data_IF_261653579794
#
_entry.id   IF_261653579794
#
_cell.length_a   1.000
_cell.length_b   1.000
_cell.length_c   1.000
_cell.angle_alpha   90.00
_cell.angle_beta   90.00
_cell.angle_gamma   90.00
#
_symmetry.space_group_name_H-M   'P 1'
#
loop_
_entity.id
_entity.type
_entity.pdbx_description
1 polymer ?
#
# COMPACT_ATOMS: atom_id res chain seq x y z
N UNK A 1 -5.89 13.74 -36.49
CA UNK A 1 -4.49 13.65 -36.76
C UNK A 1 -3.68 14.50 -36.80
N UNK A 2 -3.04 14.39 -35.49
CA UNK A 2 -2.24 13.97 -34.77
C UNK A 2 -2.46 14.43 -33.48
N UNK A 3 -2.63 12.97 -32.53
CA UNK A 3 -2.52 13.29 -30.94
C UNK A 3 -0.86 12.71 -31.00
N UNK A 4 -0.43 13.75 -30.46
CA UNK A 4 1.24 13.69 -30.12
C UNK A 4 1.82 12.52 -29.03
N UNK A 5 2.21 12.07 -29.26
CA UNK A 5 3.29 10.80 -27.84
C UNK A 5 3.50 12.04 -27.12
N UNK A 6 2.68 11.56 -25.85
CA UNK A 6 3.44 12.45 -24.06
C UNK A 6 4.65 11.50 -24.30
N UNK A 7 5.88 11.22 -24.82
CA UNK A 7 6.72 10.72 -24.08
C UNK A 7 7.26 12.10 -22.87
N UNK A 8 7.14 11.47 -21.82
CA UNK A 8 7.34 11.92 -20.43
C UNK A 8 8.29 11.19 -19.41
N UNK A 9 9.57 10.35 -19.90
CA UNK A 9 10.19 9.71 -19.27
C UNK A 9 11.57 10.80 -19.19
N UNK A 10 12.06 11.31 -18.34
CA UNK A 10 13.34 12.00 -17.83
C UNK A 10 12.90 12.44 -16.64
N UNK A 11 14.06 11.89 -15.41
CA UNK A 11 13.85 12.51 -13.94
C UNK A 11 12.91 12.16 -13.08
N UNK A 12 12.56 11.30 -12.67
CA UNK A 12 11.25 10.94 -11.89
C UNK A 12 11.96 10.88 -9.94
N UNK A 13 13.41 11.50 -9.82
CA UNK A 13 14.03 11.48 -8.72
C UNK A 13 13.46 12.60 -7.65
N UNK A 14 12.99 13.93 -8.73
CA UNK A 14 12.67 15.26 -7.84
C UNK A 14 11.42 15.44 -7.73
N UNK A 15 10.37 14.40 -7.74
CA UNK A 15 8.71 14.60 -7.69
C UNK A 15 7.87 13.90 -6.42
N UNK A 16 9.35 13.17 -5.52
CA UNK A 16 8.18 12.49 -3.94
C UNK A 16 7.97 13.59 -3.16
N UNK A 17 6.35 13.85 -3.29
CA UNK A 17 5.93 14.87 -1.59
C UNK A 17 5.63 13.93 -0.96
N UNK A 18 6.56 14.25 0.65
CA UNK A 18 5.92 13.40 1.58
C UNK A 18 5.12 14.79 2.18
N UNK A 19 3.91 14.27 2.52
CA UNK A 19 2.90 14.70 3.47
C UNK A 19 2.20 14.49 4.74
N UNK A 20 2.89 14.79 5.48
CA UNK A 20 2.41 14.90 7.02
C UNK A 20 0.88 14.98 7.31
N UNK A 21 0.68 16.32 6.36
CA UNK A 21 -0.69 17.04 7.04
C UNK A 21 -1.49 16.53 6.22
N UNK A 22 -1.64 15.76 5.27
CA UNK A 22 -2.66 15.00 4.53
C UNK A 22 -3.27 15.90 3.38
N UNK A 23 -2.36 17.11 3.05
CA UNK A 23 -3.41 18.21 2.14
C UNK A 23 -4.04 17.05 1.01
N UNK A 24 -3.28 16.32 0.58
CA UNK A 24 -3.96 15.77 -0.61
C UNK A 24 -5.13 14.69 -0.67
N UNK A 25 -5.23 14.42 1.16
CA UNK A 25 -6.14 13.17 0.95
C UNK A 25 -7.31 13.07 0.48
N UNK A 26 -8.33 14.33 0.69
CA UNK A 26 -9.47 14.22 -0.16
C UNK A 26 -9.47 13.81 -1.24
N UNK A 27 -8.28 14.29 -2.44
CA UNK A 27 -7.90 14.02 -3.81
C UNK A 27 -7.81 12.51 -4.04
N UNK A 28 -7.36 11.84 -3.03
CA UNK A 28 -6.68 10.20 -3.29
C UNK A 28 -7.80 9.54 -3.02
N UNK A 29 -9.10 10.03 -1.73
CA UNK A 29 -10.08 9.82 -1.75
C UNK A 29 -10.81 9.41 -3.07
N UNK A 30 -11.31 10.47 -4.13
CA UNK A 30 -11.86 10.50 -5.50
C UNK A 30 -11.29 9.40 -6.10
N UNK A 31 -10.03 9.71 -6.52
CA UNK A 31 -8.82 8.55 -7.33
C UNK A 31 -9.70 6.98 -6.73
N UNK A 32 -9.20 6.92 -5.43
CA UNK A 32 -9.57 5.52 -4.97
C UNK A 32 -10.89 4.88 -5.48
N UNK A 33 -11.44 5.90 -5.45
CA UNK A 33 -13.26 5.58 -5.41
C UNK A 33 -13.51 5.21 -6.59
N UNK A 34 -13.20 6.63 -7.36
CA UNK A 34 -13.11 5.92 -9.24
C UNK A 34 -12.46 4.85 -9.60
N UNK A 35 -11.24 4.87 -9.41
CA UNK A 35 -10.36 3.71 -10.10
C UNK A 35 -10.24 2.37 -9.74
N UNK A 36 -10.78 2.57 -8.09
CA UNK A 36 -10.53 0.84 -7.41
C UNK A 36 -12.06 0.23 -6.92
N UNK A 37 -12.96 1.50 -6.83
CA UNK A 37 -14.15 1.12 -6.21
C UNK A 37 -14.51 0.97 -5.14
N UNK A 38 -13.35 1.41 -4.22
CA UNK A 38 -13.06 0.73 -2.50
C UNK A 38 -12.39 2.48 -1.79
N UNK A 39 -13.08 2.79 -1.19
CA UNK A 39 -12.53 4.13 0.02
C UNK A 39 -11.77 3.57 0.55
N UNK A 40 -10.59 4.67 0.63
CA UNK A 40 -9.43 4.41 1.72
C UNK A 40 -9.63 4.00 3.02
N UNK A 41 -9.25 3.32 3.43
CA UNK A 41 -8.94 3.12 5.06
C UNK A 41 -7.90 4.01 5.55
N UNK A 42 -8.27 5.16 6.30
CA UNK A 42 -7.32 5.83 6.92
C UNK A 42 -7.14 6.52 7.95
N UNK A 43 -7.86 5.20 8.89
CA UNK A 43 -7.82 4.85 10.36
C UNK A 43 -6.31 4.95 10.63
N UNK A 44 -5.80 5.85 11.28
CA UNK A 44 -3.87 5.67 12.01
C UNK A 44 -3.33 6.14 11.33
N UNK A 45 -3.97 6.59 9.65
CA UNK A 45 -2.31 7.46 8.62
C UNK A 45 -1.89 8.08 9.23
N UNK A 46 -0.42 7.80 9.22
CA UNK A 46 1.05 9.07 9.81
C UNK A 46 1.23 10.07 8.58
N UNK A 47 1.07 9.23 7.64
CA UNK A 47 2.18 9.67 6.42
C UNK A 47 1.67 9.63 5.48
N UNK A 48 1.97 10.63 4.36
CA UNK A 48 1.57 9.93 2.99
C UNK A 48 2.70 10.40 2.23
N UNK A 49 3.18 9.75 0.77
CA UNK A 49 4.39 9.93 -0.01
C UNK A 49 3.76 10.06 -1.31
N UNK A 50 4.21 10.73 -2.40
CA UNK A 50 3.24 11.20 -3.44
C UNK A 50 4.68 11.47 -4.70
N UNK A 51 4.46 10.95 -6.02
CA UNK A 51 4.84 11.29 -7.31
C UNK A 51 3.66 12.16 -7.89
N UNK A 52 4.02 13.64 -7.78
CA UNK A 52 3.42 14.52 -8.93
C UNK A 52 3.58 14.97 -10.31
N UNK A 53 2.70 15.00 -10.86
CA UNK A 53 2.92 15.62 -12.34
C UNK A 53 3.27 17.22 -12.73
N UNK A 54 3.50 17.55 -13.80
CA UNK A 54 3.67 18.88 -13.66
C UNK A 54 2.80 20.33 -13.13
N UNK A 55 1.85 19.74 -13.17
CA UNK A 55 0.45 20.61 -12.49
C UNK A 55 0.74 20.34 -11.03
N UNK A 56 1.49 19.55 -10.41
CA UNK A 56 1.28 19.20 -8.91
C UNK A 56 -0.40 18.37 -8.04
N UNK A 57 -0.37 17.54 -9.01
CA UNK A 57 -1.48 16.62 -9.01
C UNK A 57 -0.95 15.03 -8.16
N UNK A 58 -0.90 14.70 -8.12
CA UNK A 58 -1.02 13.10 -7.65
C UNK A 58 -0.93 12.26 -8.51
N UNK A 59 -0.02 11.77 -8.74
CA UNK A 59 -0.20 10.13 -10.45
C UNK A 59 0.09 9.04 -9.80
N UNK A 60 0.30 9.13 -8.49
CA UNK A 60 1.29 8.14 -7.63
C UNK A 60 0.96 8.13 -6.52
N UNK A 61 0.93 7.56 -5.18
CA UNK A 61 0.87 7.27 -3.52
C UNK A 61 1.23 6.34 -3.14
N UNK A 62 1.16 6.31 -1.86
CA UNK A 62 1.73 5.15 -0.99
C UNK A 62 1.59 6.41 0.12
N UNK A 63 0.72 5.33 1.44
CA UNK A 63 0.90 5.73 2.95
C UNK A 63 1.41 5.01 3.69
N UNK A 64 1.90 5.41 4.70
CA UNK A 64 1.90 5.25 5.92
C UNK A 64 0.93 4.99 7.06
N UNK A 65 0.27 3.84 8.00
CA UNK A 65 -0.18 3.71 9.05
C UNK A 65 -0.04 2.70 10.38
N UNK A 66 -0.77 3.49 11.08
CA UNK A 66 0.14 2.55 12.49
C UNK A 66 -0.86 1.37 12.89
N UNK A 67 -0.36 0.09 13.03
CA UNK A 67 -1.08 -1.24 12.60
C UNK A 67 -1.72 -1.15 14.67
N UNK A 68 -2.42 -1.28 13.74
CA UNK A 68 -3.77 -1.84 15.24
C UNK A 68 -4.79 -2.66 14.67
N UNK A 69 -5.71 -3.25 16.08
CA UNK A 69 -6.54 -4.14 15.83
C UNK A 69 -7.43 -4.34 14.74
N UNK A 70 -7.87 -2.84 14.40
CA UNK A 70 -8.62 -2.90 13.04
C UNK A 70 -7.86 -2.26 12.09
N UNK A 71 -6.61 -2.71 11.62
CA UNK A 71 -6.18 -2.33 10.33
C UNK A 71 -7.07 -3.33 9.66
N UNK A 72 -6.83 -2.91 7.77
CA UNK A 72 -7.44 -3.73 7.32
C UNK A 72 -6.28 -5.34 6.81
N UNK A 73 -5.43 -5.39 6.65
CA UNK A 73 -4.49 -6.65 6.65
C UNK A 73 -4.97 -7.50 7.96
N UNK A 74 -5.39 -7.32 8.54
CA UNK A 74 -5.50 -8.00 10.13
C UNK A 74 -6.70 -8.49 10.20
N UNK A 75 -7.56 -7.49 10.14
CA UNK A 75 -9.52 -7.41 9.57
C UNK A 75 -9.60 -8.54 8.49
N UNK A 76 -8.54 -8.93 6.87
CA UNK A 76 -9.05 -9.52 6.21
C UNK A 76 -8.46 -10.67 6.64
N UNK A 77 -7.19 -10.99 7.25
CA UNK A 77 -6.90 -12.36 7.39
C UNK A 77 -7.14 -12.86 8.60
N UNK A 78 -8.09 -12.28 8.90
CA UNK A 78 -8.23 -12.99 10.41
C UNK A 78 -7.05 -13.41 11.28
N UNK A 79 -6.46 -12.58 11.76
CA UNK A 79 -4.97 -12.74 12.34
C UNK A 79 -5.14 -11.91 14.05
N UNK A 80 -5.32 -12.84 14.45
CA UNK A 80 -5.18 -12.11 16.02
C UNK A 80 -3.95 -11.67 16.39
N UNK A 81 -3.72 -10.26 16.59
CA UNK A 81 -2.87 -9.44 17.46
C UNK A 81 -2.59 -10.48 19.15
N UNK A 82 -1.42 -11.36 18.65
CA UNK A 82 -0.80 -11.55 20.15
C UNK A 82 0.08 -10.80 20.67
N UNK A 83 0.39 -10.14 22.10
CA UNK A 83 0.33 -8.92 22.39
C UNK A 83 2.48 -9.79 21.60
N UNK A 84 3.33 -8.91 21.34
CA UNK A 84 4.40 -8.96 20.68
C UNK A 84 5.13 -8.64 19.09
N UNK A 85 3.53 -9.32 18.62
CA UNK A 85 3.84 -9.60 17.11
C UNK A 85 4.15 -8.42 16.42
N UNK A 86 3.22 -7.08 16.97
CA UNK A 86 3.35 -5.95 15.94
C UNK A 86 3.48 -4.75 16.62
N UNK A 87 4.55 -5.36 18.15
CA UNK A 87 5.23 -4.10 18.57
C UNK A 87 5.95 -3.34 17.56
N UNK A 88 5.86 -2.08 17.29
CA UNK A 88 6.98 -1.41 16.48
C UNK A 88 6.53 -1.94 15.08
N UNK A 89 5.51 -1.72 14.94
CA UNK A 89 4.97 -2.47 13.36
C UNK A 89 4.44 -1.54 12.94
N UNK A 90 4.19 -0.96 11.58
CA UNK A 90 3.57 0.32 11.21
C UNK A 90 3.35 -0.88 9.22
N UNK A 91 2.03 -0.12 8.79
CA UNK A 91 1.66 -0.61 7.60
C UNK A 91 1.89 0.10 6.76
N UNK A 92 2.35 -0.35 5.28
CA UNK A 92 2.22 0.82 4.04
C UNK A 92 1.34 0.07 3.45
N UNK A 93 0.22 0.75 3.38
CA UNK A 93 -0.84 0.78 2.54
C UNK A 93 -1.32 1.90 1.51
N UNK A 94 -2.32 1.83 0.79
CA UNK A 94 -2.80 2.58 0.25
C UNK A 94 -2.27 3.05 -1.15
N UNK A 95 -1.50 1.88 -1.96
CA UNK A 95 -0.60 2.53 -3.02
C UNK A 95 -1.74 2.54 -4.29
N UNK A 96 -1.25 3.52 -5.04
CA UNK A 96 -2.25 4.11 -6.15
C UNK A 96 -1.01 4.11 -7.45
N UNK A 97 -1.46 3.83 -8.52
CA UNK A 97 -0.87 4.59 -9.85
C UNK A 97 -1.74 4.87 -10.94
N UNK A 98 -1.87 5.89 -11.45
CA UNK A 98 -2.54 6.08 -12.16
C UNK A 98 -1.79 6.09 -13.99
N UNK A 99 -1.22 6.01 -14.09
CA UNK A 99 -0.38 5.25 -15.04
C UNK A 99 0.37 3.94 -14.72
N UNK A 100 -0.81 3.34 -15.70
CA UNK A 100 -0.37 1.71 -15.66
C UNK A 100 0.69 1.26 -15.84
N UNK A 101 1.29 1.53 -17.10
CA UNK A 101 2.57 1.03 -17.98
C UNK A 101 3.56 1.41 -17.35
N UNK A 102 3.58 1.76 -15.88
CA UNK A 102 4.53 1.80 -15.10
C UNK A 102 4.82 1.73 -13.27
N UNK A 103 3.55 1.08 -12.78
CA UNK A 103 3.29 0.87 -11.48
C UNK A 103 4.39 0.30 -10.92
N UNK A 104 5.50 -0.58 -10.79
CA UNK A 104 6.54 -1.11 -10.49
C UNK A 104 7.73 0.03 -10.41
N UNK A 105 7.90 1.04 -10.99
CA UNK A 105 8.96 2.10 -10.87
C UNK A 105 8.35 2.99 -9.85
N UNK A 106 7.08 3.63 -9.86
CA UNK A 106 6.10 4.35 -8.78
C UNK A 106 6.20 3.58 -8.01
N UNK A 107 5.89 2.86 -7.54
CA UNK A 107 5.80 1.86 -6.46
C UNK A 107 7.16 1.75 -5.86
N UNK A 108 8.29 1.06 -6.54
CA UNK A 108 9.84 1.61 -6.19
C UNK A 108 10.10 2.42 -5.59
N UNK A 109 10.09 3.75 -6.06
CA UNK A 109 10.28 4.78 -5.74
C UNK A 109 9.70 5.01 -4.13
N UNK A 110 8.61 5.16 -4.29
CA UNK A 110 7.44 4.84 -3.20
C UNK A 110 7.27 4.23 -2.20
N UNK A 111 7.88 2.72 -2.45
CA UNK A 111 8.36 2.21 -1.42
C UNK A 111 9.38 2.77 -0.58
N UNK A 112 10.53 3.08 -1.40
CA UNK A 112 11.96 3.75 -1.08
C UNK A 112 11.72 4.96 -0.04
N UNK A 113 10.64 5.61 -0.67
CA UNK A 113 10.69 6.53 0.71
C UNK A 113 9.98 6.57 1.75
N UNK A 114 8.99 5.47 1.61
CA UNK A 114 8.11 4.90 3.01
C UNK A 114 9.15 4.75 3.53
N UNK A 115 10.03 3.33 3.14
CA UNK A 115 10.97 2.70 3.98
C UNK A 115 12.18 3.64 4.91
N UNK A 116 12.42 4.64 4.52
CA UNK A 116 13.59 5.31 4.53
C UNK A 116 12.88 6.30 5.66
N UNK A 117 11.50 6.58 5.48
CA UNK A 117 10.76 7.09 6.84
C UNK A 117 10.80 6.93 7.65
N UNK A 118 10.37 5.40 7.70
CA UNK A 118 10.44 4.26 8.79
C UNK A 118 11.59 3.80 9.32
N UNK A 119 12.77 3.96 8.80
CA UNK A 119 13.96 3.41 9.34
C UNK A 119 14.42 4.68 10.10
N UNK A 120 14.58 5.93 9.36
CA UNK A 120 14.21 6.80 10.41
C UNK A 120 13.52 6.93 11.63
N UNK A 121 12.76 6.56 11.87
CA UNK A 121 11.84 6.25 13.00
C UNK A 121 12.39 5.00 14.08
N UNK A 122 12.99 3.95 13.54
CA UNK A 122 13.58 3.11 14.25
C UNK A 122 12.46 2.04 13.69
N UNK A 123 11.33 1.81 13.35
CA UNK A 123 10.55 0.90 13.32
C UNK A 123 11.50 -0.33 12.52
N UNK A 124 10.99 -1.61 13.03
CA UNK A 124 11.81 -2.69 13.11
C UNK A 124 11.04 -3.51 11.87
N UNK A 125 9.80 -3.12 12.04
CA UNK A 125 9.50 -3.88 10.98
C UNK A 125 8.04 -3.03 10.26
N UNK A 126 7.52 -4.14 8.65
CA UNK A 126 6.34 -3.37 8.26
C UNK A 126 5.45 -4.33 8.04
N UNK A 127 4.18 -4.32 8.04
CA UNK A 127 3.12 -5.40 6.98
C UNK A 127 2.83 -4.22 5.89
N UNK A 128 2.31 -5.26 4.92
CA UNK A 128 1.85 -4.84 3.74
C UNK A 128 0.50 -5.45 3.54
N UNK A 129 -0.46 -4.82 2.40
CA UNK A 129 -1.67 -5.60 2.24
C UNK A 129 -1.78 -5.77 0.39
N UNK A 130 -1.00 -6.42 -0.10
CA UNK A 130 -0.72 -6.36 -1.74
C UNK A 130 -1.00 -7.69 -2.05
N UNK A 131 -1.35 -7.62 -3.81
CA UNK A 131 -1.77 -8.69 -4.73
C UNK A 131 -0.75 -9.44 -4.88
N UNK A 132 -1.02 -10.53 -5.85
CA UNK A 132 0.04 -11.21 -6.09
C UNK A 132 1.10 -10.83 -7.08
N UNK A 133 1.21 -9.77 -7.61
CA UNK A 133 1.41 -9.20 -8.46
C UNK A 133 2.47 -8.41 -7.76
N UNK A 134 2.19 -8.01 -6.46
CA UNK A 134 2.84 -7.06 -5.74
C UNK A 134 4.08 -7.89 -4.86
N UNK A 135 3.38 -8.90 -4.81
CA UNK A 135 3.99 -9.72 -3.53
C UNK A 135 5.45 -10.26 -4.39
N UNK A 136 4.80 -10.80 -5.95
CA UNK A 136 5.83 -11.24 -7.30
C UNK A 136 6.85 -10.25 -7.23
N UNK A 137 6.44 -9.11 -7.40
CA UNK A 137 7.26 -8.17 -7.82
C UNK A 137 8.58 -7.60 -6.89
N UNK A 138 8.44 -7.62 -5.69
CA UNK A 138 9.23 -7.76 -4.28
C UNK A 138 9.89 -8.65 -4.36
N UNK A 139 9.59 -9.97 -4.13
CA UNK A 139 9.99 -10.99 -3.93
C UNK A 139 11.65 -11.33 -5.04
N UNK A 140 11.14 -11.12 -6.39
CA UNK A 140 12.24 -11.42 -8.05
C UNK A 140 12.63 -10.62 -8.10
N UNK A 141 12.22 -8.70 -8.00
CA UNK A 141 13.00 -7.97 -8.50
C UNK A 141 14.32 -7.20 -7.37
N UNK A 142 13.29 -7.28 -6.00
CA UNK A 142 14.40 -6.47 -4.91
C UNK A 142 14.43 -7.63 -3.44
N UNK A 143 14.23 -8.65 -4.14
CA UNK A 143 14.71 -9.82 -2.87
C UNK A 143 14.58 -9.25 -1.64
N UNK A 144 13.03 -8.92 -1.40
CA UNK A 144 12.48 -8.66 -0.57
C UNK A 144 12.97 -9.97 0.41
N UNK A 145 13.18 -9.91 2.00
CA UNK A 145 12.34 -11.00 2.62
C UNK A 145 11.19 -10.89 2.83
N UNK A 146 10.43 -11.64 2.40
CA UNK A 146 8.44 -11.67 2.20
C UNK A 146 8.20 -12.52 3.60
N UNK A 147 7.60 -11.96 4.64
CA UNK A 147 6.92 -13.46 5.15
C UNK A 147 5.26 -13.57 5.74
N UNK A 148 4.53 -13.94 5.19
CA UNK A 148 3.12 -14.18 5.02
C UNK A 148 2.75 -14.23 6.47
N UNK A 149 1.85 -13.65 6.68
CA UNK A 149 1.10 -13.18 8.35
C UNK A 149 0.13 -14.52 8.43
N UNK A 150 -0.43 -15.25 7.41
CA UNK A 150 -1.20 -16.20 7.97
C UNK A 150 -0.62 -17.08 6.14
N UNK A 151 -0.14 -18.07 6.35
CA UNK A 151 0.00 -18.98 5.59
C UNK A 151 -1.01 -20.17 5.69
N UNK A 152 -1.79 -20.04 3.68
CA UNK A 152 -2.92 -21.08 3.64
C UNK A 152 -2.88 -21.09 1.88
N UNK A 153 -3.46 -22.41 1.61
CA UNK A 153 -3.50 -22.59 0.27
C UNK A 153 -4.81 -21.30 -0.31
N UNK A 154 -5.74 -21.45 0.17
CA UNK A 154 -6.88 -20.56 -0.18
C UNK A 154 -7.65 -19.31 0.86
N UNK A 155 -8.03 -18.29 -0.13
CA UNK A 155 -8.34 -16.90 0.73
C UNK A 155 -10.11 -16.96 1.59
N UNK A 156 -9.98 -16.65 2.45
CA UNK A 156 -11.44 -16.87 2.57
C UNK A 156 -12.18 -15.43 2.58
N UNK A 157 -12.81 -15.67 1.59
CA UNK A 157 -13.51 -14.21 1.82
C UNK A 157 -14.96 -13.80 2.12
N UNK A 158 -15.12 -14.81 2.71
CA UNK A 158 -16.52 -14.52 3.61
C UNK A 158 -16.32 -14.22 4.99
N UNK A 159 -15.12 -15.06 5.76
CA UNK A 159 -14.62 -14.01 6.38
C UNK A 159 -14.38 -13.05 6.47
N UNK A 160 -13.36 -12.64 5.46
CA UNK A 160 -12.42 -11.21 5.60
C UNK A 160 -13.79 -9.90 5.31
N UNK A 161 -14.93 -10.21 4.22
CA UNK A 161 -15.97 -9.21 3.77
C UNK A 161 -17.19 -9.48 5.63
N UNK A 162 -17.13 -10.27 6.45
CA UNK A 162 -17.89 -10.29 7.70
C UNK A 162 -16.78 -9.59 8.52
N UNK A 163 -15.62 -9.52 8.50
CA UNK A 163 -14.86 -9.15 9.09
C UNK A 163 -14.81 -7.40 9.07
N UNK A 164 -14.73 -7.21 7.97
CA UNK A 164 -14.97 -6.07 7.13
C UNK A 164 -16.27 -5.19 7.54
N UNK A 165 -17.77 -5.95 7.56
CA UNK A 165 -18.79 -5.48 8.21
C UNK A 165 -19.00 -5.05 9.29
N UNK A 166 -18.23 -5.58 10.35
CA UNK A 166 -18.65 -5.39 11.24
C UNK A 166 -17.63 -4.15 11.99
N UNK A 167 -16.17 -4.19 11.37
CA UNK A 167 -15.36 -3.22 12.12
C UNK A 167 -16.14 -1.57 10.81
N UNK A 168 -16.32 -1.53 9.87
CA UNK A 168 -16.60 -0.30 9.26
C UNK A 168 -18.04 -0.24 9.15
N UNK A 169 -19.20 -0.84 9.40
CA UNK A 169 -20.11 -0.75 9.31
C UNK A 169 -20.97 -0.14 7.63
N UNK A 170 -21.04 1.00 7.76
CA UNK A 170 -21.54 1.55 6.31
C UNK A 170 -20.61 2.38 5.57
N UNK A 171 -19.30 2.51 6.08
CA UNK A 171 -18.49 3.44 5.27
C UNK A 171 -18.10 2.36 4.65
N UNK A 172 -17.63 0.96 4.01
CA UNK A 172 -17.22 0.44 3.20
C UNK A 172 -18.62 0.32 1.59
N UNK A 173 -18.35 -0.05 0.74
CA UNK A 173 -18.70 -0.36 -0.31
C UNK A 173 -18.36 -1.98 -0.40
N UNK A 174 -19.29 -2.71 0.11
CA UNK A 174 -19.01 -4.14 0.01
C UNK A 174 -18.65 -4.68 -0.92
N UNK A 175 -19.89 -4.51 -1.76
CA UNK A 175 -19.60 -5.39 -3.41
C UNK A 175 -18.41 -4.84 -4.18
N UNK A 176 -17.69 -3.77 -3.74
CA UNK A 176 -16.33 -3.34 -4.20
C UNK A 176 -15.66 -3.83 -3.30
N UNK A 177 -15.39 -4.35 -2.21
CA UNK A 177 -14.36 -4.94 -2.00
C UNK A 177 -14.86 -6.51 -2.04
N UNK A 178 -15.67 -7.32 -2.16
CA UNK A 178 -15.40 -8.29 -2.67
C UNK A 178 -15.13 -8.71 -3.99
N UNK A 179 -15.28 -7.51 -4.45
CA UNK A 179 -15.05 -7.48 -6.12
C UNK A 179 -13.45 -7.58 -6.36
N UNK A 180 -12.62 -6.74 -5.43
CA UNK A 180 -11.63 -6.21 -5.61
C UNK A 180 -10.48 -7.90 -4.75
N UNK A 181 -11.22 -8.62 -3.65
CA UNK A 181 -10.57 -9.45 -2.88
C UNK A 181 -10.76 -10.69 -3.53
N UNK A 182 -11.43 -10.51 -4.94
CA UNK A 182 -12.09 -12.16 -5.61
C UNK A 182 -10.84 -11.81 -6.98
N UNK A 183 -10.68 -10.75 -7.10
CA UNK A 183 -10.20 -10.22 -8.26
C UNK A 183 -8.49 -10.70 -8.11
N UNK A 184 -8.09 -9.65 -6.84
CA UNK A 184 -6.58 -9.98 -6.69
C UNK A 184 -6.26 -11.05 -5.64
N UNK A 185 -6.94 -11.48 -4.89
CA UNK A 185 -6.40 -12.41 -4.59
C UNK A 185 -5.21 -12.02 -3.30
N UNK A 186 -5.57 -10.99 -3.01
CA UNK A 186 -4.33 -9.86 -1.83
C UNK A 186 -3.85 -10.98 -0.18
N UNK A 187 -2.41 -11.08 0.07
CA UNK A 187 -2.49 -11.17 0.72
C UNK A 187 -1.46 -10.13 2.03
N UNK A 188 -1.91 -10.71 3.14
CA UNK A 188 -0.71 -9.45 4.16
C UNK A 188 0.62 -10.27 4.16
N UNK A 189 1.45 -9.50 4.52
CA UNK A 189 2.78 -10.17 4.20
C UNK A 189 3.53 -9.12 5.40
N UNK A 190 4.54 -9.13 5.95
CA UNK A 190 5.80 -8.74 6.63
C UNK A 190 7.18 -8.67 6.09
N UNK A 191 7.99 -7.64 6.69
CA UNK A 191 9.15 -7.67 6.22
C UNK A 191 9.98 -6.93 7.00
N UNK A 192 11.54 -7.21 7.42
CA UNK A 192 12.10 -6.02 7.97
C UNK A 192 12.52 -4.87 7.08
N UNK A 193 12.54 -3.67 8.06
CA UNK A 193 12.50 -2.10 7.08
C UNK A 193 13.93 -2.13 6.58
N UNK A 194 15.10 -2.34 7.43
CA UNK A 194 16.17 -2.19 6.92
C UNK A 194 16.71 -2.81 5.98
N UNK A 195 16.55 -3.95 6.21
CA UNK A 195 16.86 -5.06 5.53
C UNK A 195 16.28 -4.84 3.42
N UNK A 196 15.40 -4.97 3.62
CA UNK A 196 14.37 -4.16 2.83
C UNK A 196 14.65 -3.19 2.21
N UNK A 197 15.26 -1.79 2.67
CA UNK A 197 15.97 -0.31 2.41
C UNK A 197 16.96 -0.61 1.81
N UNK A 198 18.15 -1.89 2.39
CA UNK A 198 19.24 -2.20 2.12
C UNK A 198 19.22 -2.76 0.40
N UNK A 199 18.01 -3.53 0.40
CA UNK A 199 17.69 -4.32 -1.21
C UNK A 199 17.14 -3.88 -2.30
N UNK A 200 16.96 -2.80 -1.40
CA UNK A 200 16.35 -1.58 -3.08
C UNK A 200 17.60 -0.84 -3.38
N UNK A 201 18.53 0.03 -2.60
CA UNK A 201 19.46 0.79 -2.43
C UNK A 201 20.36 -0.04 -3.77
N UNK A 202 20.62 -1.41 -3.38
CA UNK A 202 21.35 -2.59 -4.13
C UNK A 202 21.27 -2.65 -5.90
N UNK A 203 19.72 -2.21 -6.27
CA UNK A 203 18.91 -2.88 -6.79
C UNK A 203 18.43 -1.86 -7.82
#
# INVERSE_FOLDING_TARGET
MIIEEIKIFKNTMNNIVHDIKLEYLGFVREIHLEKFGIPIIEESITSWFYILDENKNPISGISIAEVNKSSYPILVEDVKIKNGIFIDTCEITNFFCLTDENWTISFTHLIHAALSHLNRREVKKSIMFGSRAMRKFLKNKKNFNLKLIKERDNFDFDTALSNLKKEYGNSLNYNNESSYLKKNDPRAFIFDVKESLENLEKS
#
